data_IF_797307463713
#
_entry.id   IF_797307463713
#
_cell.length_a   1.000
_cell.length_b   1.000
_cell.length_c   1.000
_cell.angle_alpha   90.00
_cell.angle_beta   90.00
_cell.angle_gamma   90.00
#
_symmetry.space_group_name_H-M   'P 1'
#
loop_
_entity.id
_entity.type
_entity.pdbx_description
1 polymer ?
#
# COMPACT_ATOMS: atom_id res chain seq x y z
N UNK A 1 49.49 32.83 -8.88
CA UNK A 1 49.16 32.07 -7.92
C UNK A 1 48.55 32.73 -6.96
N UNK A 2 47.53 32.28 -6.24
CA UNK A 2 47.36 30.89 -5.84
C UNK A 2 45.77 30.48 -6.82
N UNK A 3 44.93 29.10 -6.93
CA UNK A 3 43.94 28.83 -7.37
C UNK A 3 42.90 28.30 -6.15
N UNK A 4 42.02 28.57 -6.22
CA UNK A 4 40.96 27.91 -5.47
C UNK A 4 39.54 27.57 -5.97
N UNK A 5 39.25 26.43 -5.78
CA UNK A 5 38.59 25.44 -6.37
C UNK A 5 36.66 25.99 -5.91
N UNK A 6 36.23 25.17 -7.42
CA UNK A 6 34.46 25.19 -7.23
C UNK A 6 34.29 24.54 -5.70
N UNK A 7 33.00 24.64 -5.08
CA UNK A 7 32.05 23.96 -4.84
C UNK A 7 30.63 24.55 -5.00
N UNK A 8 29.65 23.68 -6.25
CA UNK A 8 28.96 23.83 -6.51
C UNK A 8 27.85 23.07 -5.41
N UNK A 9 26.92 23.92 -4.73
CA UNK A 9 25.75 23.21 -3.99
C UNK A 9 25.01 22.12 -4.87
N UNK A 10 24.86 20.82 -4.66
CA UNK A 10 24.10 19.75 -5.13
C UNK A 10 23.09 19.45 -3.96
N UNK A 11 21.90 20.05 -3.68
CA UNK A 11 21.19 19.39 -2.40
C UNK A 11 19.81 19.59 -3.55
N UNK A 12 19.64 18.81 -4.17
CA UNK A 12 18.16 18.56 -4.61
C UNK A 12 18.09 17.16 -5.11
N UNK A 13 17.69 15.93 -4.62
CA UNK A 13 17.62 15.27 -4.58
C UNK A 13 16.55 14.51 -3.85
N UNK A 14 15.44 14.99 -3.52
CA UNK A 14 13.97 14.68 -2.60
C UNK A 14 13.47 13.38 -3.33
N UNK A 15 13.37 12.15 -2.71
CA UNK A 15 13.09 10.87 -3.71
C UNK A 15 11.58 11.15 -3.63
N UNK A 16 11.07 10.54 -4.42
CA UNK A 16 9.26 10.20 -4.77
C UNK A 16 9.44 8.52 -5.27
N UNK A 17 9.85 7.51 -4.38
CA UNK A 17 9.98 6.77 -5.14
C UNK A 17 8.78 5.34 -4.30
N UNK A 18 8.45 5.34 -3.11
CA UNK A 18 7.00 5.09 -2.56
C UNK A 18 5.64 4.61 -4.12
N UNK A 19 5.24 5.56 -4.76
CA UNK A 19 4.36 5.78 -5.80
C UNK A 19 4.68 4.90 -6.91
N UNK A 20 6.31 5.19 -7.65
CA UNK A 20 6.89 5.00 -8.78
C UNK A 20 6.74 2.94 -9.05
N UNK A 21 6.62 2.76 -8.22
CA UNK A 21 6.64 0.83 -8.30
C UNK A 21 5.54 0.48 -8.91
N UNK A 22 4.14 1.39 -8.53
CA UNK A 22 3.25 0.55 -9.23
C UNK A 22 2.78 1.06 -10.89
N UNK A 23 3.51 1.25 -10.94
CA UNK A 23 2.85 2.17 -12.64
C UNK A 23 3.94 1.12 -13.57
N UNK A 24 4.69 0.56 -13.69
CA UNK A 24 5.31 0.38 -14.80
C UNK A 24 5.73 -1.39 -14.87
N UNK A 25 4.75 -1.77 -14.64
CA UNK A 25 4.85 -3.85 -14.93
C UNK A 25 3.71 -3.89 -15.74
N UNK A 26 2.75 -2.83 -16.28
CA UNK A 26 1.52 -3.64 -16.92
C UNK A 26 1.55 -3.17 -18.48
N UNK A 27 2.72 -3.73 -19.12
CA UNK A 27 2.06 -4.20 -20.87
C UNK A 27 3.29 -5.39 -21.78
N UNK A 28 2.84 -7.01 -21.02
CA UNK A 28 3.14 -7.67 -21.63
C UNK A 28 1.93 -9.06 -22.16
N UNK A 29 1.45 -8.93 -23.48
CA UNK A 29 1.19 -9.86 -24.10
C UNK A 29 1.55 -10.91 -24.46
N UNK A 30 0.69 -12.18 -23.08
CA UNK A 30 1.48 -13.35 -23.24
C UNK A 30 0.26 -14.15 -24.34
N UNK A 31 0.69 -14.62 -25.27
CA UNK A 31 0.56 -16.02 -26.15
C UNK A 31 0.98 -16.35 -26.52
N UNK A 32 0.74 -17.82 -26.63
CA UNK A 32 2.32 -18.99 -27.15
C UNK A 32 3.09 -19.45 -26.49
N UNK A 33 2.83 -20.62 -26.11
CA UNK A 33 3.63 -21.65 -25.55
C UNK A 33 2.93 -23.01 -24.57
N UNK A 34 2.31 -23.56 -25.15
CA UNK A 34 1.94 -24.98 -24.50
C UNK A 34 2.91 -25.64 -24.92
N UNK A 35 3.27 -26.54 -23.80
CA UNK A 35 3.78 -28.10 -24.23
C UNK A 35 3.72 -28.79 -23.26
N UNK A 36 3.20 -30.46 -22.97
CA UNK A 36 2.57 -30.76 -22.01
C UNK A 36 3.36 -31.67 -21.01
N UNK A 37 3.04 -31.45 -19.62
CA UNK A 37 3.52 -33.14 -18.86
C UNK A 37 2.07 -33.22 -18.09
N UNK A 38 1.30 -34.10 -18.02
CA UNK A 38 0.04 -34.63 -17.57
C UNK A 38 0.64 -35.95 -16.65
N UNK A 39 0.23 -35.67 -15.25
CA UNK A 39 -0.38 -36.41 -14.35
C UNK A 39 -0.09 -36.47 -13.17
N UNK A 40 -1.23 -37.26 -12.24
CA UNK A 40 -2.42 -37.29 -12.29
C UNK A 40 -3.26 -36.50 -11.53
N UNK A 41 -4.81 -36.89 -12.26
CA UNK A 41 -5.74 -35.96 -11.20
C UNK A 41 -6.35 -36.94 -10.49
N UNK A 42 -5.78 -35.61 -9.10
CA UNK A 42 -6.55 -36.05 -7.94
C UNK A 42 -7.40 -35.71 -7.96
N UNK A 43 -8.75 -36.50 -8.22
CA UNK A 43 -10.25 -36.16 -7.73
C UNK A 43 -10.39 -35.23 -6.65
N UNK A 44 -11.00 -33.86 -6.87
CA UNK A 44 -11.68 -33.02 -6.08
C UNK A 44 -12.59 -33.58 -6.37
N UNK A 45 -13.58 -34.52 -4.96
CA UNK A 45 -14.98 -34.18 -5.07
C UNK A 45 -15.76 -33.10 -5.67
N UNK A 46 -16.53 -33.24 -6.28
CA UNK A 46 -17.42 -32.00 -6.70
C UNK A 46 -19.03 -32.02 -5.39
N UNK A 47 -17.93 -30.85 -4.41
CA UNK A 47 -19.16 -29.94 -3.44
C UNK A 47 -18.45 -28.52 -3.27
N UNK A 48 -19.57 -28.10 -4.12
CA UNK A 48 -19.54 -26.60 -4.41
C UNK A 48 -19.14 -25.79 -3.10
N UNK A 49 -17.54 -25.67 -2.91
CA UNK A 49 -17.38 -25.03 -1.91
C UNK A 49 -17.90 -23.35 -1.79
N UNK A 50 -18.70 -23.60 -1.50
CA UNK A 50 -19.35 -21.78 -1.10
C UNK A 50 -18.88 -21.59 0.14
N UNK A 51 -17.85 -20.02 -0.28
CA UNK A 51 -16.97 -19.68 0.76
C UNK A 51 -18.11 -18.35 0.66
N UNK A 52 -18.04 -17.83 2.44
CA UNK A 52 -18.52 -16.57 2.90
C UNK A 52 -17.77 -15.80 2.63
N UNK A 53 -17.91 -14.98 1.43
CA UNK A 53 -16.78 -13.53 0.87
C UNK A 53 -17.46 -12.27 1.59
N UNK A 54 -18.12 -12.49 2.26
CA UNK A 54 -18.89 -10.69 2.73
C UNK A 54 -18.36 -9.91 3.52
N UNK A 55 -18.41 -9.12 3.25
CA UNK A 55 -17.86 -8.07 4.04
C UNK A 55 -18.37 -7.72 5.44
N UNK A 56 -17.68 -7.96 6.78
CA UNK A 56 -18.40 -7.80 7.88
C UNK A 56 -18.29 -6.95 9.11
N UNK A 57 -17.81 -5.48 8.20
CA UNK A 57 -17.36 -4.33 8.20
C UNK A 57 -18.71 -3.79 9.27
N UNK A 58 -19.32 -3.89 10.50
CA UNK A 58 -19.94 -3.49 11.44
C UNK A 58 -19.78 -2.12 11.74
N UNK A 59 -20.51 -1.21 11.29
CA UNK A 59 -20.15 0.10 11.63
C UNK A 59 -20.24 0.07 13.41
N UNK A 60 -19.77 1.25 13.75
CA UNK A 60 -19.44 1.21 15.64
C UNK A 60 -18.36 0.38 15.69
N UNK A 61 -18.05 -0.60 15.82
CA UNK A 61 -17.04 -1.41 15.99
C UNK A 61 -15.72 -1.14 15.84
N UNK A 62 -14.89 -1.15 16.86
CA UNK A 62 -13.12 -1.00 16.42
C UNK A 62 -12.97 -2.48 16.28
N UNK A 63 -12.38 -2.16 14.84
CA UNK A 63 -11.18 -3.28 14.32
C UNK A 63 -9.83 -3.32 14.41
N UNK A 64 -9.40 -3.90 14.80
CA UNK A 64 -7.57 -4.18 14.40
C UNK A 64 -7.18 -3.94 13.34
N UNK A 65 -6.25 -3.31 12.40
CA UNK A 65 -5.89 -3.88 11.47
C UNK A 65 -4.46 -3.81 11.82
N UNK A 66 -3.81 -4.73 10.63
CA UNK A 66 -2.21 -4.83 10.49
C UNK A 66 -1.82 -5.00 8.64
N UNK A 67 -0.71 -4.60 8.85
CA UNK A 67 -0.54 -4.51 7.54
C UNK A 67 1.22 -4.80 7.81
N UNK A 68 1.53 -5.17 6.28
CA UNK A 68 2.99 -6.01 6.41
C UNK A 68 2.96 -5.51 5.23
N UNK A 69 3.87 -4.75 4.53
CA UNK A 69 4.40 -4.81 3.03
C UNK A 69 5.56 -5.01 2.86
N UNK A 70 6.30 -5.98 2.07
CA UNK A 70 7.48 -6.02 1.79
C UNK A 70 7.50 -6.03 0.24
N UNK A 71 8.20 -5.19 -0.24
CA UNK A 71 9.03 -4.66 -1.73
C UNK A 71 10.06 -4.82 -1.71
N UNK A 72 10.55 -6.08 -2.75
CA UNK A 72 12.42 -6.37 -3.04
C UNK A 72 12.25 -6.37 -4.64
N UNK A 73 13.18 -5.61 -4.92
CA UNK A 73 13.45 -5.81 -5.91
C UNK A 73 15.32 -4.92 -7.00
N UNK A 74 15.29 -4.54 -7.67
CA UNK A 74 16.94 -4.19 -7.86
C UNK A 74 16.17 -2.94 -9.07
N UNK A 75 17.11 -1.98 -8.40
CA UNK A 75 16.83 -0.57 -9.39
C UNK A 75 18.06 -0.94 -10.49
N UNK A 76 17.61 -0.65 -11.55
CA UNK A 76 18.35 -0.69 -13.09
C UNK A 76 18.25 0.79 -13.48
N UNK A 77 19.59 1.72 -13.92
CA UNK A 77 19.30 2.82 -14.89
C UNK A 77 18.91 2.97 -15.55
N UNK A 78 18.48 3.37 -16.41
CA UNK A 78 17.62 3.97 -17.67
C UNK A 78 18.41 4.39 -19.14
N UNK A 79 19.64 4.34 -18.61
CA UNK A 79 20.82 5.08 -19.73
C UNK A 79 22.11 5.02 -19.80
N UNK A 80 23.02 4.52 -20.02
CA UNK A 80 24.57 5.14 -20.65
C UNK A 80 25.64 4.77 -19.61
N UNK A 81 25.83 4.83 -18.58
CA UNK A 81 26.32 4.29 -17.57
C UNK A 81 26.76 3.03 -16.76
N UNK A 82 27.12 2.36 -17.46
CA UNK A 82 26.79 0.60 -16.96
C UNK A 82 26.92 0.68 -15.37
N UNK A 83 26.16 1.42 -14.81
CA UNK A 83 26.24 0.86 -13.27
C UNK A 83 25.47 -0.27 -13.31
N UNK A 84 25.56 -1.12 -12.27
CA UNK A 84 24.74 -2.56 -12.19
C UNK A 84 23.54 -2.52 -11.74
N UNK A 85 22.92 -3.46 -11.33
CA UNK A 85 21.75 -3.68 -10.84
C UNK A 85 21.87 -3.87 -9.57
N UNK A 86 21.67 -2.48 -8.72
CA UNK A 86 21.33 -2.05 -6.78
C UNK A 86 20.47 -2.78 -6.40
N UNK A 87 20.54 -3.47 -5.81
CA UNK A 87 19.20 -3.87 -4.84
C UNK A 87 18.67 -3.21 -3.92
N UNK A 88 17.34 -3.49 -3.59
CA UNK A 88 16.04 -2.49 -3.07
C UNK A 88 15.79 -3.53 -2.31
N UNK A 89 15.19 -3.15 -1.08
CA UNK A 89 14.49 -3.91 0.06
C UNK A 89 13.46 -2.82 0.52
N UNK A 90 12.23 -2.68 0.84
CA UNK A 90 11.27 -1.96 1.31
C UNK A 90 10.86 -2.85 2.56
N UNK A 91 10.68 -2.31 3.71
CA UNK A 91 9.52 -3.19 4.50
C UNK A 91 9.03 -2.37 5.59
N UNK A 92 7.85 -2.41 5.16
CA UNK A 92 6.64 -1.70 6.30
C UNK A 92 5.57 -1.99 7.03
N UNK A 93 5.94 -1.63 8.41
CA UNK A 93 4.81 -2.99 9.17
C UNK A 93 3.88 -1.09 9.91
N UNK A 94 2.61 -1.73 10.16
CA UNK A 94 1.33 -0.63 10.11
C UNK A 94 0.60 -1.19 11.00
N UNK A 95 0.43 -1.00 12.03
CA UNK A 95 -1.15 -1.23 13.28
C UNK A 95 -1.48 -0.32 14.14
N UNK A 96 -2.85 -0.55 13.60
CA UNK A 96 -3.81 0.76 13.87
C UNK A 96 -5.26 0.47 14.54
N UNK A 97 -6.10 0.93 15.01
CA UNK A 97 -7.42 0.49 15.53
C UNK A 97 -8.26 1.11 14.50
N UNK A 98 -8.84 0.64 14.01
CA UNK A 98 -9.88 1.18 12.99
C UNK A 98 -11.36 1.68 13.15
N UNK A 99 -12.26 2.75 13.71
CA UNK A 99 -13.21 2.86 13.16
C UNK A 99 -14.41 3.74 13.12
N UNK A 100 -14.93 2.79 11.71
CA UNK A 100 -15.74 3.55 11.02
C UNK A 100 -17.05 4.27 11.57
N UNK A 101 -16.73 5.54 10.77
CA UNK A 101 -17.95 6.42 10.78
C UNK A 101 -18.86 6.53 10.05
N UNK A 102 -20.47 6.48 10.87
CA UNK A 102 -21.18 6.60 9.73
C UNK A 102 -21.35 7.90 9.09
N UNK A 103 -21.20 8.08 7.70
CA UNK A 103 -21.63 9.12 7.14
C UNK A 103 -22.72 8.84 6.43
N UNK A 104 -23.97 9.92 6.40
CA UNK A 104 -25.43 9.94 5.94
C UNK A 104 -26.14 8.50 6.46
N UNK A 105 -27.53 8.93 6.40
CA UNK A 105 -28.58 7.48 6.65
C UNK A 105 -28.80 7.01 5.07
N UNK A 106 -28.28 7.00 4.12
CA UNK A 106 -28.42 6.05 2.69
C UNK A 106 -26.97 6.01 2.14
N UNK A 107 -26.96 4.52 2.56
CA UNK A 107 -25.27 3.37 2.02
C UNK A 107 -25.71 4.01 -0.04
N UNK A 108 -25.71 4.78 -0.38
CA UNK A 108 -25.25 5.04 -1.63
C UNK A 108 -23.79 4.92 -1.71
N UNK A 109 -23.42 4.40 -3.15
CA UNK A 109 -22.32 3.85 -3.02
C UNK A 109 -21.39 4.98 -3.97
N UNK A 110 -22.06 6.46 -3.72
CA UNK A 110 -21.16 7.56 -4.19
C UNK A 110 -20.48 8.09 -2.50
N UNK A 111 -20.92 8.20 -1.22
CA UNK A 111 -20.63 8.68 0.17
C UNK A 111 -19.05 8.71 0.36
N UNK A 112 -18.51 9.56 0.47
CA UNK A 112 -17.54 9.18 1.08
C UNK A 112 -17.20 8.64 2.53
N UNK A 113 -16.70 7.14 1.97
CA UNK A 113 -16.20 6.24 3.43
C UNK A 113 -15.04 6.97 4.43
N UNK A 114 -15.22 7.05 5.64
CA UNK A 114 -14.23 7.79 6.41
C UNK A 114 -14.45 7.02 7.95
N UNK A 115 -13.02 6.57 7.99
CA UNK A 115 -12.79 6.03 9.49
C UNK A 115 -11.79 7.35 10.78
N UNK A 116 -12.01 6.98 11.51
CA UNK A 116 -10.91 7.24 12.73
C UNK A 116 -9.77 6.37 12.89
N UNK A 117 -8.69 6.31 12.83
CA UNK A 117 -7.52 5.55 13.21
C UNK A 117 -6.49 5.75 14.29
N UNK A 118 -6.24 4.67 15.26
CA UNK A 118 -4.98 5.22 15.96
C UNK A 118 -4.24 3.74 16.04
N UNK A 119 -3.03 4.94 15.50
CA UNK A 119 -1.59 4.37 14.86
C UNK A 119 -1.00 3.88 16.22
N UNK A 120 -1.10 2.09 16.79
CA UNK A 120 0.05 1.88 17.70
C UNK A 120 1.44 1.72 16.95
N UNK A 121 1.44 1.72 15.84
CA UNK A 121 2.69 1.69 15.32
C UNK A 121 2.63 2.06 13.49
N UNK A 122 3.54 2.62 13.18
CA UNK A 122 3.66 2.81 12.10
C UNK A 122 5.25 3.04 11.91
N UNK A 123 5.86 2.21 10.82
CA UNK A 123 6.84 2.11 10.54
C UNK A 123 7.46 1.87 8.89
N UNK A 124 8.23 2.92 7.80
CA UNK A 124 9.09 1.95 7.01
C UNK A 124 10.73 1.87 7.25
N UNK A 125 11.13 0.45 6.38
CA UNK A 125 12.66 0.64 6.55
C UNK A 125 12.81 0.58 5.10
N UNK A 126 13.61 1.40 4.48
CA UNK A 126 14.14 1.28 2.73
C UNK A 126 15.55 0.84 3.22
N UNK A 127 15.83 -0.39 1.82
CA UNK A 127 17.37 -0.34 1.80
C UNK A 127 17.92 0.11 0.67
N UNK A 128 18.55 0.45 0.10
CA UNK A 128 19.09 0.49 -1.43
C UNK A 128 20.42 0.54 -1.45
N UNK A 129 20.59 -0.59 -1.74
CA UNK A 129 22.42 -1.52 -1.97
C UNK A 129 22.91 -0.96 -0.22
N UNK A 130 23.56 -0.85 -0.16
CA UNK A 130 24.21 -0.54 1.38
C UNK A 130 23.78 0.63 2.40
N UNK A 131 22.40 1.20 1.69
CA UNK A 131 21.71 2.85 2.58
C UNK A 131 20.80 2.26 3.07
N UNK A 132 20.97 2.21 4.53
CA UNK A 132 19.40 2.14 4.61
C UNK A 132 18.61 3.89 5.90
N UNK A 133 17.18 3.49 5.42
CA UNK A 133 16.57 4.53 5.25
C UNK A 133 15.85 4.19 6.17
N UNK A 134 14.83 4.72 8.15
CA UNK A 134 13.90 4.38 8.46
C UNK A 134 13.24 5.68 8.63
N UNK A 135 11.96 5.26 8.51
CA UNK A 135 10.79 6.49 8.36
C UNK A 135 9.77 6.01 9.78
N UNK A 136 9.34 6.89 10.46
CA UNK A 136 8.14 6.42 11.58
C UNK A 136 7.34 7.34 11.83
N UNK A 137 5.87 7.54 12.21
CA UNK A 137 5.36 8.29 12.49
C UNK A 137 5.71 8.50 13.94
N UNK A 138 6.09 10.37 13.60
CA UNK A 138 6.38 10.94 15.05
C UNK A 138 5.25 10.57 16.30
N UNK A 139 5.68 10.85 17.04
CA UNK A 139 4.69 11.22 18.66
C UNK A 139 3.72 12.04 18.31
N UNK A 140 2.26 11.68 19.07
CA UNK A 140 1.11 13.14 18.72
C UNK A 140 0.71 13.02 17.31
N UNK A 141 1.19 11.74 16.64
CA UNK A 141 0.44 11.63 15.53
C UNK A 141 -0.33 10.82 15.15
N UNK A 142 -0.57 9.72 16.14
CA UNK A 142 -1.19 8.53 16.57
C UNK A 142 -3.06 8.77 15.68
N UNK A 143 -3.20 9.43 15.96
CA UNK A 143 -5.19 9.47 15.63
C UNK A 143 -4.98 10.57 14.40
N UNK A 144 -5.62 9.69 13.30
CA UNK A 144 -5.85 10.46 12.24
C UNK A 144 -7.29 10.16 11.66
N UNK A 145 -7.84 11.01 10.96
CA UNK A 145 -8.99 10.87 10.21
C UNK A 145 -8.86 11.02 8.89
N UNK A 146 -9.26 9.29 8.10
CA UNK A 146 -8.66 8.89 6.89
C UNK A 146 -10.34 8.80 5.86
N UNK A 147 -10.62 9.53 4.78
CA UNK A 147 -11.61 9.59 4.37
C UNK A 147 -11.40 8.64 2.78
N UNK A 148 -11.68 8.12 2.42
CA UNK A 148 -11.67 7.88 0.81
C UNK A 148 -13.45 8.33 0.33
N UNK A 149 -12.92 8.78 -1.07
CA UNK A 149 -13.80 9.77 -2.13
C UNK A 149 -13.40 9.30 -3.42
N UNK A 150 -13.84 10.16 -4.30
CA UNK A 150 -13.81 10.42 -5.89
C UNK A 150 -12.37 10.40 -5.88
N UNK A 151 -11.52 11.31 -4.95
CA UNK A 151 -10.30 11.90 -5.32
C UNK A 151 -9.28 11.06 -4.85
N UNK A 152 -9.72 9.43 -4.07
CA UNK A 152 -8.81 8.93 -3.26
C UNK A 152 -8.85 8.71 -2.02
N UNK A 153 -7.76 8.08 -1.27
CA UNK A 153 -7.73 8.36 0.54
C UNK A 153 -6.63 9.89 0.87
N UNK A 154 -7.70 10.40 1.25
CA UNK A 154 -7.26 11.80 2.29
C UNK A 154 -7.09 11.34 4.05
N UNK A 155 -6.15 11.96 4.73
CA UNK A 155 -5.25 11.70 5.58
C UNK A 155 -5.45 12.93 6.19
N UNK A 156 -6.34 13.00 7.54
CA UNK A 156 -6.12 14.42 8.41
C UNK A 156 -5.75 13.95 9.64
N UNK A 157 -4.92 14.88 10.66
CA UNK A 157 -4.33 14.32 11.61
C UNK A 157 -4.68 15.75 12.42
N UNK A 158 -5.48 15.54 13.58
CA UNK A 158 -6.73 16.94 14.61
C UNK A 158 -4.90 16.90 15.45
N UNK A 159 -4.40 16.37 15.53
CA UNK A 159 -2.96 16.97 16.76
C UNK A 159 -2.15 17.60 16.19
N UNK A 160 -1.82 17.47 15.21
CA UNK A 160 -0.16 17.99 13.83
C UNK A 160 -0.03 18.07 12.92
N UNK A 161 0.48 19.14 12.06
CA UNK A 161 0.21 18.54 10.61
C UNK A 161 1.11 17.48 10.49
N UNK A 162 0.97 16.38 9.38
CA UNK A 162 2.13 15.31 9.06
C UNK A 162 3.26 15.59 7.79
N UNK A 163 4.30 15.50 8.00
CA UNK A 163 4.97 15.06 7.16
C UNK A 163 5.29 14.36 5.61
N UNK A 164 5.47 14.93 4.87
CA UNK A 164 4.74 14.08 3.36
C UNK A 164 5.85 12.83 3.25
N UNK A 165 6.99 12.56 4.18
CA UNK A 165 7.07 10.96 4.79
C UNK A 165 6.42 10.41 5.39
N UNK A 166 5.48 11.08 6.51
CA UNK A 166 4.74 10.16 7.46
C UNK A 166 3.55 10.07 6.42
N UNK A 167 2.87 10.92 5.42
CA UNK A 167 1.61 10.77 4.60
C UNK A 167 1.85 9.62 3.77
N UNK A 168 2.99 9.50 3.08
CA UNK A 168 3.48 8.61 2.63
C UNK A 168 3.78 7.18 3.21
N UNK A 169 4.02 7.14 4.42
CA UNK A 169 3.90 5.77 5.18
C UNK A 169 2.58 5.33 5.87
N UNK A 170 1.69 6.35 5.55
CA UNK A 170 0.22 6.10 5.89
C UNK A 170 -1.01 6.11 5.12
N UNK A 171 -0.87 5.90 3.40
CA UNK A 171 -1.07 5.98 2.30
C UNK A 171 -0.96 4.04 2.43
N UNK A 172 -1.48 3.39 2.83
CA UNK A 172 -1.26 1.92 2.58
C UNK A 172 -1.89 1.61 1.28
N UNK A 173 -1.31 1.03 0.11
CA UNK A 173 -2.06 0.04 -0.98
C UNK A 173 -3.06 -1.13 0.04
N UNK A 174 -4.18 -0.89 -0.67
CA UNK A 174 -5.40 -1.50 -0.32
C UNK A 174 -6.00 -1.21 0.78
N UNK A 175 -6.45 0.02 1.08
CA UNK A 175 -7.05 0.97 2.25
C UNK A 175 -8.28 -0.33 2.69
N UNK A 176 -7.98 -0.56 4.24
CA UNK A 176 -9.23 -1.21 5.24
C UNK A 176 -9.99 -0.50 4.70
N UNK A 177 -10.78 0.81 4.22
CA UNK A 177 -12.34 1.71 3.70
C UNK A 177 -12.68 0.71 2.99
N UNK A 178 -11.55 0.47 1.54
CA UNK A 178 -12.07 -0.28 -0.04
C UNK A 178 -12.31 -1.63 0.25
N UNK A 179 -11.64 -2.42 1.43
CA UNK A 179 -11.68 -3.87 1.42
C UNK A 179 -13.26 -4.43 1.34
N UNK A 180 -14.23 -3.78 2.46
CA UNK A 180 -15.45 -4.02 2.24
C UNK A 180 -16.33 -3.85 1.06
N UNK A 181 -16.08 -2.81 0.13
CA UNK A 181 -16.49 -2.83 -1.06
C UNK A 181 -15.69 -3.72 -2.13
N UNK A 182 -15.06 -3.90 -2.28
CA UNK A 182 -14.39 -5.09 -3.23
C UNK A 182 -14.57 -6.38 -2.56
N UNK A 183 -15.82 -6.82 -1.76
CA UNK A 183 -16.01 -7.85 -1.28
C UNK A 183 -18.00 -7.80 -2.30
N UNK A 184 -17.76 -9.20 -2.78
CA UNK A 184 -19.24 -9.24 -2.49
C UNK A 184 -20.47 -8.94 -1.67
N UNK A 185 -22.02 -7.72 -1.97
CA UNK A 185 -22.08 -7.92 -0.34
C UNK A 185 -23.48 -9.00 -0.65
N UNK A 186 -23.24 -9.96 -1.52
CA UNK A 186 -23.86 -11.30 -0.97
C UNK A 186 -23.12 -12.39 -1.58
N UNK A 187 -23.45 -13.55 -0.90
CA UNK A 187 -22.60 -15.12 -0.34
C UNK A 187 -22.26 -15.40 -2.31
N UNK A 188 -21.54 -15.74 -2.71
CA UNK A 188 -20.98 -16.26 -4.47
C UNK A 188 -20.61 -17.38 -4.54
N UNK A 189 -20.65 -17.95 -5.13
CA UNK A 189 -19.56 -19.22 -5.72
C UNK A 189 -18.64 -18.96 -6.14
N UNK A 190 -17.23 -20.12 -6.02
CA UNK A 190 -15.96 -19.47 -6.14
C UNK A 190 -16.28 -19.65 -7.99
N UNK A 191 -15.54 -18.44 -8.80
CA UNK A 191 -15.60 -18.55 -10.18
C UNK A 191 -16.89 -18.18 -10.87
N UNK A 192 -17.58 -17.07 -10.11
CA UNK A 192 -18.65 -16.42 -10.49
C UNK A 192 -17.95 -14.75 -10.45
#
# INVERSE_FOLDING_TARGET
MPRSIHRTSSSHFRFTVLLAVIFLAGSGNWRDGMAQQRSPQQRVGDGEKTVLLYGQQKERETTEVRAVITVRGKLTEREEVKAGPVPMEAVAQVVYDEHILPIGSEHTSAEPLTSARFYRQAQAQLKVGDHGQTTKLAAGAELQLATYGADGLRIFSPTRPLTRDELELLELPGSSLLIGQLLPNQQTSIGQ
#
